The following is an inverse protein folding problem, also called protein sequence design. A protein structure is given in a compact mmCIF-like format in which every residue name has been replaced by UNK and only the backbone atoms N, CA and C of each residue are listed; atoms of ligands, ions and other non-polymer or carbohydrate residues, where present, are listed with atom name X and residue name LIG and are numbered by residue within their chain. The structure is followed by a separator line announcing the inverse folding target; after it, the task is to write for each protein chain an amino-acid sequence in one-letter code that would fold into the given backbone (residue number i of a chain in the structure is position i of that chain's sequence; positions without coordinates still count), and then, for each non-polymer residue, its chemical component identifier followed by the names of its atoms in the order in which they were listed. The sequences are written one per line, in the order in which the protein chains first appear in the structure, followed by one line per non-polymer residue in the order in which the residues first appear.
data_IF_032228590923
#
_entry.id   IF_032228590923
#
_cell.length_a   1.000
_cell.length_b   1.000
_cell.length_c   1.000
_cell.angle_alpha   90.00
_cell.angle_beta   90.00
_cell.angle_gamma   90.00
#
_symmetry.space_group_name_H-M   'P 1'
#
loop_
_entity.id
_entity.type
_entity.pdbx_description
1 polymer ?
#
# COMPACT_ATOMS: atom_id res chain seq x y z
N UNK A 1 4.51 16.05 -46.04
CA UNK A 1 4.16 14.47 -45.44
C UNK A 1 3.70 14.79 -44.20
N UNK A 2 2.29 14.00 -44.41
CA UNK A 2 1.21 14.49 -43.19
C UNK A 2 1.70 13.98 -41.68
N UNK A 3 2.11 14.97 -40.68
CA UNK A 3 1.85 14.36 -39.42
C UNK A 3 0.39 14.20 -38.60
N UNK A 4 -0.08 13.43 -38.78
CA UNK A 4 -1.86 12.86 -38.14
C UNK A 4 -1.69 13.40 -36.71
N UNK A 5 -2.77 13.61 -36.41
CA UNK A 5 -3.05 14.30 -34.98
C UNK A 5 -3.75 13.38 -34.68
N UNK A 6 -2.98 12.59 -33.22
CA UNK A 6 -2.85 12.02 -32.53
C UNK A 6 -4.74 12.47 -31.55
N UNK A 7 -5.54 11.66 -32.23
CA UNK A 7 -6.96 11.52 -31.59
C UNK A 7 -6.64 9.88 -31.03
N UNK A 8 -6.93 10.26 -29.57
CA UNK A 8 -7.08 9.05 -28.83
C UNK A 8 -8.06 7.97 -29.49
N UNK A 9 -7.43 6.90 -30.02
CA UNK A 9 -7.86 5.78 -30.97
C UNK A 9 -8.39 4.71 -29.55
N UNK A 10 -9.49 5.30 -28.90
CA UNK A 10 -10.42 4.25 -28.18
C UNK A 10 -10.10 2.38 -28.46
N UNK A 11 -10.62 2.59 -29.86
CA UNK A 11 -10.86 1.43 -30.56
C UNK A 11 -9.99 0.26 -30.70
N UNK A 12 -9.06 0.49 -30.31
CA UNK A 12 -7.97 -0.66 -30.88
C UNK A 12 -6.89 -1.66 -29.53
N UNK A 13 -7.78 -1.24 -28.41
CA UNK A 13 -7.49 -1.88 -27.32
C UNK A 13 -8.62 -2.11 -26.48
N UNK A 14 -9.57 -3.49 -26.72
CA UNK A 14 -10.65 -3.84 -26.34
C UNK A 14 -10.03 -4.40 -24.88
N UNK A 15 -9.32 -5.36 -24.56
CA UNK A 15 -8.66 -5.89 -23.49
C UNK A 15 -7.87 -4.76 -22.64
N UNK A 16 -7.26 -3.83 -22.58
CA UNK A 16 -6.61 -2.95 -21.86
C UNK A 16 -7.89 -2.07 -21.44
N UNK A 17 -8.79 -1.60 -22.40
CA UNK A 17 -10.31 -1.13 -21.27
C UNK A 17 -10.87 -2.08 -20.82
N UNK A 18 -11.14 -3.10 -20.88
CA UNK A 18 -12.06 -4.04 -19.98
C UNK A 18 -11.27 -4.67 -18.75
N UNK A 19 -9.98 -4.89 -18.90
CA UNK A 19 -8.99 -4.88 -18.04
C UNK A 19 -8.81 -3.33 -16.90
N UNK A 20 -9.44 -2.49 -17.39
CA UNK A 20 -8.96 -1.32 -16.59
C UNK A 20 -10.73 -1.08 -15.93
N UNK A 21 -11.38 -1.72 -16.44
CA UNK A 21 -13.04 -1.93 -15.91
C UNK A 21 -13.15 -3.18 -14.66
N UNK A 22 -12.27 -3.45 -15.14
CA UNK A 22 -12.45 -4.77 -14.35
C UNK A 22 -11.41 -3.96 -13.04
N UNK A 23 -10.60 -3.24 -12.84
CA UNK A 23 -9.80 -3.01 -11.64
C UNK A 23 -10.53 -1.53 -11.45
N UNK A 24 -11.31 -0.88 -11.98
CA UNK A 24 -12.43 0.06 -11.11
C UNK A 24 -13.23 -0.40 -10.01
N UNK A 25 -14.28 -1.51 -11.20
CA UNK A 25 -14.93 -2.12 -10.39
C UNK A 25 -14.71 -2.94 -9.33
N UNK A 26 -13.11 -3.82 -9.43
CA UNK A 26 -12.43 -4.16 -8.19
C UNK A 26 -12.14 -3.84 -7.03
N UNK A 27 -12.10 -2.05 -7.34
CA UNK A 27 -11.84 -0.95 -6.17
C UNK A 27 -12.83 -0.95 -5.13
N UNK A 28 -14.38 -1.37 -5.05
CA UNK A 28 -15.33 -1.49 -4.34
C UNK A 28 -14.77 -2.52 -3.40
N UNK A 29 -14.18 -4.25 -3.37
CA UNK A 29 -13.83 -4.69 -2.51
C UNK A 29 -12.16 -4.51 -1.91
N UNK A 30 -11.50 -3.84 -2.57
CA UNK A 30 -10.05 -3.22 -2.36
C UNK A 30 -10.48 -2.00 -0.82
N UNK A 31 -12.06 -1.31 -1.40
CA UNK A 31 -11.94 -0.61 -0.37
C UNK A 31 -12.68 -1.80 0.79
N UNK A 32 -12.94 -2.17 1.11
CA UNK A 32 -13.91 -2.71 1.79
C UNK A 32 -12.86 -3.75 3.02
N UNK A 33 -11.88 -3.87 2.21
CA UNK A 33 -10.84 -4.74 2.84
C UNK A 33 -9.74 -3.86 2.86
N UNK A 34 -9.50 -2.84 2.52
CA UNK A 34 -8.14 -2.52 2.69
C UNK A 34 -8.22 -1.22 3.32
N UNK A 35 -9.03 -0.73 3.79
CA UNK A 35 -9.52 0.59 4.25
C UNK A 35 -10.04 0.88 5.73
N UNK A 36 -10.05 1.60 6.50
CA UNK A 36 -11.37 2.02 7.58
C UNK A 36 -12.44 0.82 7.47
N UNK A 37 -13.16 1.37 6.41
CA UNK A 37 -14.32 0.30 6.33
C UNK A 37 -13.97 -0.84 6.50
N UNK A 38 -13.03 -1.58 6.42
CA UNK A 38 -13.13 -2.97 7.31
C UNK A 38 -12.86 -2.81 8.49
N UNK A 39 -12.27 -2.02 9.17
CA UNK A 39 -12.05 -2.07 10.35
C UNK A 39 -13.50 -1.91 11.07
N UNK A 40 -14.21 -1.08 10.47
CA UNK A 40 -15.53 -0.16 11.04
C UNK A 40 -16.65 -1.48 10.77
N UNK A 41 -16.61 -2.50 9.88
CA UNK A 41 -17.29 -4.06 9.83
C UNK A 41 -16.61 -5.25 10.75
N UNK A 42 -15.26 -4.83 10.99
CA UNK A 42 -15.08 -5.76 11.70
C UNK A 42 -15.36 -5.47 13.24
N UNK A 43 -15.23 -4.66 13.84
CA UNK A 43 -15.89 -3.92 15.06
C UNK A 43 -17.09 -4.33 15.35
N UNK A 44 -17.88 -4.16 14.08
CA UNK A 44 -19.58 -4.58 14.33
C UNK A 44 -19.64 -6.00 14.28
N UNK A 45 -19.01 -6.77 14.02
CA UNK A 45 -18.81 -8.22 13.43
C UNK A 45 -18.02 -8.54 15.08
N UNK A 46 -17.46 -7.89 16.13
CA UNK A 46 -16.88 -7.95 17.81
C UNK A 46 -15.64 -8.71 17.81
N UNK A 47 -14.70 -8.01 16.33
CA UNK A 47 -13.13 -7.75 16.36
C UNK A 47 -12.93 -7.39 17.48
N UNK A 48 -12.01 -7.69 18.31
CA UNK A 48 -11.24 -6.88 19.47
C UNK A 48 -9.86 -6.66 18.51
N UNK A 49 -8.65 -6.04 19.35
CA UNK A 49 -7.17 -5.62 18.64
C UNK A 49 -6.71 -6.94 18.15
N UNK A 50 -7.14 -7.95 19.04
CA UNK A 50 -6.14 -9.74 18.77
C UNK A 50 -6.72 -10.08 17.60
N UNK A 51 -7.99 -9.82 17.59
CA UNK A 51 -8.51 -10.25 16.01
C UNK A 51 -7.89 -9.53 15.44
N UNK A 52 -7.98 -8.23 14.53
CA UNK A 52 -7.90 -7.56 14.37
C UNK A 52 -6.15 -7.41 13.95
N UNK A 53 -5.30 -7.51 14.56
CA UNK A 53 -3.90 -7.80 14.57
C UNK A 53 -3.69 -9.32 13.37
N UNK A 54 -4.73 -10.47 14.10
CA UNK A 54 -4.83 -11.69 13.36
C UNK A 54 -5.05 -11.46 11.78
N UNK A 55 -6.71 -10.54 11.58
CA UNK A 55 -6.48 -10.16 10.20
C UNK A 55 -6.10 -9.65 9.38
N UNK A 56 -5.70 -8.34 9.97
CA UNK A 56 -4.20 -7.97 9.00
C UNK A 56 -2.83 -8.60 8.61
N UNK A 57 -2.53 -9.92 9.97
CA UNK A 57 -1.41 -10.38 8.81
C UNK A 57 -2.12 -11.56 7.69
N UNK A 58 -3.28 -11.54 7.12
CA UNK A 58 -3.48 -12.53 6.03
C UNK A 58 -3.08 -11.95 4.87
N UNK A 59 -3.14 -10.75 4.41
CA UNK A 59 -2.45 -10.51 2.92
C UNK A 59 -1.27 -10.41 3.03
N UNK A 60 -0.93 -10.43 3.98
CA UNK A 60 0.97 -10.50 3.96
C UNK A 60 1.16 -12.09 3.94
N UNK A 61 0.31 -12.73 5.06
CA UNK A 61 0.69 -14.13 5.02
C UNK A 61 0.19 -15.06 3.96
N UNK A 62 -1.21 -14.89 3.52
CA UNK A 62 -1.26 -15.74 2.12
C UNK A 62 -0.73 -15.32 1.03
N UNK A 63 -0.19 -14.63 0.77
CA UNK A 63 0.87 -14.38 -0.23
C UNK A 63 1.90 -15.64 -0.58
N UNK A 64 2.09 -16.09 0.30
CA UNK A 64 2.90 -17.49 0.19
C UNK A 64 2.08 -18.86 -1.11
N UNK A 65 0.35 -18.39 -0.95
CA UNK A 65 -0.06 -18.99 -2.21
C UNK A 65 0.13 -18.87 -3.16
N UNK A 66 0.65 -17.45 -3.62
CA UNK A 66 1.22 -17.19 -4.99
C UNK A 66 2.34 -18.45 -5.56
N UNK A 67 2.80 -18.48 -4.35
CA UNK A 67 4.06 -19.61 -5.08
C UNK A 67 2.89 -20.81 -5.54
N UNK A 68 2.11 -21.44 -5.44
CA UNK A 68 1.57 -22.43 -6.21
C UNK A 68 0.51 -22.02 -6.95
N UNK A 69 0.11 -21.05 -7.51
CA UNK A 69 -0.34 -20.20 -8.84
C UNK A 69 0.25 -20.64 -9.97
N UNK A 70 1.27 -20.70 -10.31
CA UNK A 70 2.00 -21.09 -11.67
C UNK A 70 1.43 -22.79 -11.72
N UNK A 71 1.88 -23.78 -10.99
CA UNK A 71 1.31 -25.03 -10.82
C UNK A 71 -0.21 -25.07 -11.57
N UNK A 72 -1.30 -23.89 -10.99
CA UNK A 72 -2.28 -24.40 -11.08
C UNK A 72 -2.85 -23.56 -12.60
N UNK A 73 -1.92 -22.47 -13.37
CA UNK A 73 -2.17 -22.27 -14.24
C UNK A 73 -1.72 -22.86 -15.37
N UNK A 74 -1.29 -23.59 -15.64
CA UNK A 74 -0.19 -24.94 -16.19
C UNK A 74 -1.41 -26.43 -16.41
N UNK A 75 -2.05 -26.15 -15.32
CA UNK A 75 -2.98 -27.09 -15.46
C UNK A 75 -4.57 -26.56 -15.93
N UNK A 76 -4.85 -25.19 -16.04
CA UNK A 76 -6.00 -25.04 -16.52
C UNK A 76 -5.78 -24.02 -18.21
N UNK A 77 -6.89 -24.73 -19.20
CA UNK A 77 -6.82 -23.83 -20.45
C UNK A 77 -6.68 -22.77 -20.60
N UNK A 78 -7.95 -22.12 -19.81
CA UNK A 78 -7.96 -20.91 -19.52
C UNK A 78 -7.77 -19.68 -18.42
N UNK A 79 -6.77 -18.85 -18.46
CA UNK A 79 -6.52 -18.21 -17.25
C UNK A 79 -7.32 -17.06 -17.15
N UNK A 80 -8.45 -16.85 -17.78
CA UNK A 80 -9.49 -15.28 -17.95
C UNK A 80 -10.60 -16.57 -17.20
N UNK A 81 -10.92 -17.46 -17.34
CA UNK A 81 -11.63 -18.48 -16.07
C UNK A 81 -11.42 -18.57 -15.28
N UNK A 82 -9.70 -19.17 -14.90
CA UNK A 82 -9.20 -19.26 -13.63
C UNK A 82 -9.07 -17.97 -12.98
N UNK A 83 -9.35 -16.74 -12.89
CA UNK A 83 -9.39 -15.77 -12.88
C UNK A 83 -10.66 -14.87 -12.41
N UNK A 84 -11.41 -15.80 -13.25
CA UNK A 84 -13.06 -15.29 -12.68
C UNK A 84 -13.38 -16.41 -11.70
N UNK A 85 -12.60 -17.51 -11.47
CA UNK A 85 -12.87 -18.75 -10.27
C UNK A 85 -12.57 -18.22 -9.15
N UNK A 86 -11.01 -17.52 -9.33
CA UNK A 86 -10.59 -17.12 -8.23
C UNK A 86 -11.05 -15.17 -7.50
N UNK A 87 -11.60 -14.77 -8.40
CA UNK A 87 -12.19 -13.46 -7.89
C UNK A 87 -13.57 -13.64 -7.76
N UNK A 88 -14.32 -14.85 -7.50
CA UNK A 88 -15.31 -15.55 -7.18
C UNK A 88 -15.40 -15.42 -5.67
N UNK A 89 -14.31 -15.48 -4.92
CA UNK A 89 -13.83 -15.77 -3.14
C UNK A 89 -14.22 -14.70 -2.91
N UNK A 90 -14.73 -13.16 -3.48
CA UNK A 90 -15.80 -11.97 -3.09
C UNK A 90 -16.67 -11.94 -2.67
N UNK A 91 -17.60 -13.34 -3.38
CA UNK A 91 -18.79 -13.58 -3.06
C UNK A 91 -18.73 -14.08 -1.61
N UNK A 92 -17.85 -15.16 -0.30
CA UNK A 92 -17.97 -15.40 0.52
C UNK A 92 -18.36 -14.37 1.51
N UNK A 93 -18.27 -12.76 1.05
CA UNK A 93 -18.52 -11.90 1.73
C UNK A 93 -20.23 -11.57 2.10
N UNK A 94 -21.11 -12.22 1.17
CA UNK A 94 -22.18 -12.51 1.00
C UNK A 94 -23.05 -13.18 2.28
N UNK A 95 -22.15 -14.56 3.04
CA UNK A 95 -22.33 -15.32 3.93
C UNK A 95 -22.53 -14.34 5.02
N UNK A 96 -21.86 -13.18 5.25
CA UNK A 96 -22.17 -12.35 6.49
C UNK A 96 -23.49 -11.30 6.88
N UNK A 97 -24.02 -11.52 5.56
CA UNK A 97 -24.95 -10.48 5.31
C UNK A 97 -26.60 -11.01 6.21
N UNK A 98 -26.68 -12.19 6.05
CA UNK A 98 -27.51 -12.78 7.53
C UNK A 98 -27.49 -12.04 8.96
N UNK A 99 -26.08 -12.67 9.16
CA UNK A 99 -25.66 -12.23 10.40
C UNK A 99 -25.26 -10.76 10.91
N UNK A 100 -25.57 -9.66 9.74
CA UNK A 100 -25.79 -8.18 10.22
C UNK A 100 -26.65 -8.01 11.28
N UNK A 101 -27.80 -8.76 11.55
CA UNK A 101 -29.06 -8.96 12.13
C UNK A 101 -29.14 -9.98 13.46
N UNK A 102 -28.68 -10.26 13.56
CA UNK A 102 -28.43 -11.32 14.63
C UNK A 102 -27.74 -10.53 15.62
N UNK A 103 -28.24 -10.48 16.78
CA UNK A 103 -27.75 -9.73 17.99
C UNK A 103 -26.22 -10.36 18.55
N UNK A 104 -26.17 -11.88 18.34
CA UNK A 104 -25.17 -12.44 18.99
C UNK A 104 -24.07 -12.41 17.32
N UNK A 105 -23.19 -11.59 18.20
CA UNK A 105 -21.68 -10.96 16.92
C UNK A 105 -20.55 -12.57 17.09
N UNK A 106 -20.71 -13.13 15.88
CA UNK A 106 -19.45 -14.09 15.38
C UNK A 106 -18.60 -13.26 14.70
N UNK A 107 -17.20 -13.16 16.00
CA UNK A 107 -15.95 -13.35 15.30
C UNK A 107 -15.15 -13.88 14.83
N UNK A 108 -15.40 -15.25 14.65
CA UNK A 108 -14.84 -16.52 14.30
C UNK A 108 -14.90 -16.49 12.65
N UNK A 109 -16.04 -16.69 12.67
CA UNK A 109 -17.15 -16.30 11.49
C UNK A 109 -16.45 -15.58 10.12
N UNK A 110 -16.45 -14.16 10.58
CA UNK A 110 -15.62 -13.23 10.16
C UNK A 110 -14.32 -13.47 10.01
N UNK A 111 -13.49 -14.05 10.59
CA UNK A 111 -12.02 -14.28 10.56
C UNK A 111 -12.17 -15.20 9.18
N UNK A 112 -12.97 -16.75 9.62
CA UNK A 112 -13.16 -17.72 8.41
C UNK A 112 -13.23 -17.27 7.00
N UNK A 113 -14.15 -16.15 6.81
CA UNK A 113 -15.10 -15.49 5.48
C UNK A 113 -13.49 -14.57 5.02
N UNK A 114 -12.90 -13.57 5.90
CA UNK A 114 -11.93 -13.24 5.22
C UNK A 114 -10.57 -13.52 5.11
N UNK A 115 -10.40 -14.81 6.10
CA UNK A 115 -8.71 -15.94 5.54
C UNK A 115 -9.52 -16.29 4.23
N UNK A 116 -10.62 -17.08 3.81
CA UNK A 116 -10.44 -17.95 2.42
C UNK A 116 -10.89 -16.43 1.30
N UNK A 117 -11.52 -15.14 1.62
CA UNK A 117 -11.39 -14.44 0.77
C UNK A 117 -9.91 -14.10 0.23
N UNK A 118 -8.94 -13.70 1.14
CA UNK A 118 -7.61 -13.73 1.19
C UNK A 118 -6.92 -14.58 0.26
N UNK A 119 -7.44 -15.70 0.82
CA UNK A 119 -6.36 -17.00 -0.05
C UNK A 119 -7.20 -16.96 -1.48
N UNK A 120 -7.85 -16.89 -1.97
CA UNK A 120 -8.75 -16.24 -3.48
C UNK A 120 -8.30 -14.98 -3.71
N UNK A 121 -7.87 -14.34 -3.24
CA UNK A 121 -7.12 -13.14 -3.92
C UNK A 121 -5.65 -13.21 -3.95
N UNK A 122 -5.22 -13.98 -3.08
CA UNK A 122 -3.38 -13.93 -3.40
C UNK A 122 -3.41 -15.10 -4.87
N UNK A 123 -4.26 -15.77 -4.93
CA UNK A 123 -4.23 -16.33 -6.23
C UNK A 123 -4.65 -15.82 -7.30
N UNK A 124 -5.77 -14.82 -7.62
CA UNK A 124 -6.31 -14.09 -8.30
C UNK A 124 -5.44 -13.05 -8.86
N UNK A 125 -4.44 -12.49 -7.86
CA UNK A 125 -3.18 -11.43 -8.27
C UNK A 125 -2.40 -12.32 -9.31
N UNK A 126 -1.71 -12.97 -8.63
CA UNK A 126 -0.88 -13.36 -9.37
C UNK A 126 -1.15 -13.91 -11.43
N UNK A 127 -2.35 -14.78 -11.00
CA UNK A 127 -2.85 -14.93 -12.61
C UNK A 127 -3.49 -13.52 -13.12
N UNK A 128 -3.89 -12.56 -12.47
CA UNK A 128 -3.60 -11.49 -13.26
C UNK A 128 -2.86 -10.70 -13.61
N UNK A 129 -1.66 -11.20 -13.06
CA UNK A 129 0.38 -10.32 -13.76
C UNK A 129 0.24 -11.36 -14.94
N UNK A 130 -0.04 -12.73 -14.55
CA UNK A 130 0.02 -13.45 -15.87
C UNK A 130 -0.86 -13.18 -16.86
N UNK A 131 -1.95 -12.92 -16.87
CA UNK A 131 -2.50 -12.38 -17.81
C UNK A 131 -2.14 -11.20 -18.34
N UNK A 132 -1.82 -10.26 -17.77
CA UNK A 132 -1.36 -8.90 -18.53
C UNK A 132 -0.04 -9.02 -19.19
N UNK A 133 0.88 -9.77 -18.91
CA UNK A 133 1.72 -10.22 -19.54
C UNK A 133 1.36 -11.40 -20.72
N UNK A 134 0.71 -11.39 -20.89
CA UNK A 134 0.70 -12.17 -22.04
C UNK A 134 -0.75 -11.03 -23.23
N UNK A 135 -1.43 -10.21 -22.65
CA UNK A 135 -2.01 -9.70 -23.56
C UNK A 135 -1.79 -8.37 -23.52
N UNK A 136 -0.66 -7.86 -22.76
CA UNK A 136 -0.29 -6.42 -23.09
C UNK A 136 1.27 -6.26 -23.34
N UNK A 137 1.29 -6.16 -24.87
CA UNK A 137 2.58 -6.04 -25.39
C UNK A 137 4.04 -5.21 -24.14
N UNK A 138 5.37 -5.74 -24.04
CA UNK A 138 6.18 -4.99 -22.84
C UNK A 138 6.03 -3.59 -23.28
N UNK A 139 6.46 -3.29 -24.82
CA UNK A 139 7.27 -1.52 -24.47
C UNK A 139 5.39 -1.14 -24.19
N UNK A 140 4.45 -0.98 -24.37
CA UNK A 140 2.84 -0.61 -23.88
C UNK A 140 2.73 -0.67 -22.76
N UNK A 141 3.25 -1.71 -21.62
CA UNK A 141 2.65 -2.41 -20.34
C UNK A 141 2.93 -1.06 -19.21
N UNK A 142 3.73 -0.56 -19.35
CA UNK A 142 4.28 0.74 -18.31
C UNK A 142 3.01 1.98 -18.64
N UNK A 143 2.97 2.16 -19.70
CA UNK A 143 1.82 2.95 -20.69
C UNK A 143 0.51 2.49 -19.47
N UNK A 144 0.56 1.20 -20.36
CA UNK A 144 -1.12 0.86 -19.88
C UNK A 144 -1.13 0.93 -18.20
N UNK A 145 -0.03 0.41 -17.45
CA UNK A 145 -0.29 0.28 -16.15
C UNK A 145 -0.93 1.38 -15.52
N UNK A 146 -0.07 2.36 -15.67
CA UNK A 146 -0.27 3.51 -15.21
C UNK A 146 -1.01 4.72 -15.30
N UNK A 147 -1.83 4.55 -16.47
CA UNK A 147 -3.35 4.57 -17.02
C UNK A 147 -4.30 4.02 -16.05
N UNK A 148 -3.83 2.51 -16.04
CA UNK A 148 -5.11 1.64 -15.05
C UNK A 148 -5.24 2.17 -13.30
N UNK A 149 -3.90 2.50 -13.54
CA UNK A 149 -4.05 2.47 -12.11
C UNK A 149 -4.20 3.75 -11.49
N UNK A 150 -4.27 4.76 -12.57
CA UNK A 150 -4.74 6.29 -12.38
C UNK A 150 -6.56 5.98 -12.04
N UNK A 151 -7.28 5.46 -12.89
CA UNK A 151 -8.62 4.98 -12.97
C UNK A 151 -8.80 4.00 -11.68
N UNK A 152 -8.10 3.04 -11.42
CA UNK A 152 -8.41 2.23 -10.11
C UNK A 152 -8.41 3.27 -8.71
N UNK A 153 -7.13 4.40 -8.65
CA UNK A 153 -6.73 5.17 -7.69
C UNK A 153 -8.35 5.99 -7.27
N UNK A 154 -8.30 6.63 -8.47
CA UNK A 154 -9.74 7.19 -8.40
C UNK A 154 -10.72 6.66 -8.32
N UNK A 155 -11.14 5.32 -8.41
CA UNK A 155 -12.27 4.74 -8.23
C UNK A 155 -12.24 3.93 -6.77
N UNK A 156 -11.14 3.76 -6.31
CA UNK A 156 -10.81 3.59 -4.94
C UNK A 156 -11.78 4.67 -3.64
N UNK A 157 -10.78 5.54 -4.22
CA UNK A 157 -10.98 7.72 -3.52
C UNK A 157 -12.41 7.39 -3.43
N UNK A 158 -13.00 7.35 -4.69
CA UNK A 158 -14.65 7.77 -4.88
C UNK A 158 -15.55 7.06 -3.51
N UNK A 159 -14.92 5.41 -4.00
CA UNK A 159 -15.79 4.68 -3.56
C UNK A 159 -15.85 4.77 -1.97
N UNK A 160 -14.60 4.76 -1.47
CA UNK A 160 -13.74 5.02 -0.09
C UNK A 160 -14.85 6.34 0.77
N UNK A 161 -14.84 7.46 -0.24
CA UNK A 161 -15.51 8.78 0.35
C UNK A 161 -17.31 8.16 0.72
N UNK A 162 -17.87 7.21 -0.40
CA UNK A 162 -19.25 6.72 -0.53
C UNK A 162 -19.49 6.31 0.34
N UNK A 163 -18.65 5.00 0.93
CA UNK A 163 -18.96 4.01 1.77
C UNK A 163 -18.66 5.00 2.97
N UNK A 164 -17.91 5.90 3.50
CA UNK A 164 -17.95 6.87 4.25
C UNK A 164 -19.26 7.56 4.66
N UNK A 165 -19.68 8.45 3.38
CA UNK A 165 -21.10 8.64 3.75
C UNK A 165 -22.30 7.84 3.88
N UNK A 166 -21.90 6.40 3.57
CA UNK A 166 -23.03 5.79 3.76
C UNK A 166 -22.90 5.19 5.34
N UNK A 167 -21.88 4.75 6.04
CA UNK A 167 -21.50 4.79 7.47
C UNK A 167 -22.04 5.56 8.53
N UNK A 168 -21.63 6.65 8.17
CA UNK A 168 -21.64 8.02 8.93
C UNK A 168 -23.79 8.51 9.17
N UNK A 169 -24.42 8.47 7.54
CA UNK A 169 -25.82 8.69 7.66
C UNK A 169 -26.96 7.47 7.65
N UNK A 170 -26.26 6.42 7.42
CA UNK A 170 -26.93 5.08 7.63
C UNK A 170 -27.21 4.86 8.83
N UNK A 171 -28.07 4.32 9.34
CA UNK A 171 -28.53 3.65 10.56
C UNK A 171 -27.68 2.10 10.67
N UNK A 172 -26.88 1.47 11.41
CA UNK A 172 -26.95 0.38 12.09
C UNK A 172 -28.23 -0.80 12.20
N UNK A 173 -27.84 -1.91 11.47
CA UNK A 173 -26.99 -2.43 10.46
C UNK A 173 -27.12 -1.86 8.66
N UNK A 174 -27.95 -1.30 8.56
CA UNK A 174 -28.33 -1.18 7.19
C UNK A 174 -27.16 -0.54 6.42
N UNK A 175 -26.33 0.29 7.41
CA UNK A 175 -24.60 0.35 6.41
C UNK A 175 -24.09 -0.42 6.14
N UNK A 176 -24.29 -1.38 7.34
CA UNK A 176 -22.64 -2.36 6.44
C UNK A 176 -23.60 -3.50 5.41
N UNK A 177 -24.86 -3.04 5.48
CA UNK A 177 -26.02 -3.99 3.84
C UNK A 177 -25.28 -2.99 3.26
N UNK A 178 -25.88 -2.26 2.97
CA UNK A 178 -25.75 -1.37 1.90
C UNK A 178 -24.48 -2.09 1.40
N UNK A 179 -23.00 -1.14 1.96
CA UNK A 179 -21.65 -1.12 1.95
C UNK A 179 -21.05 -2.94 1.41
N UNK A 180 -21.52 -3.74 1.60
CA UNK A 180 -21.55 -5.42 1.65
C UNK A 180 -22.12 -5.71 0.32
N UNK A 181 -23.33 -5.14 -0.06
CA UNK A 181 -24.09 -5.49 -1.21
C UNK A 181 -23.57 -4.29 -2.59
N UNK A 182 -22.80 -3.13 -2.61
CA UNK A 182 -22.74 -2.65 -3.12
C UNK A 182 -20.97 -2.90 -3.54
N UNK A 183 -20.47 -3.48 -2.92
CA UNK A 183 -19.06 -4.47 -2.70
C UNK A 183 -19.52 -5.90 -3.59
N UNK A 184 -20.55 -6.34 -3.67
CA UNK A 184 -20.85 -7.81 -4.44
C UNK A 184 -21.12 -7.39 -5.79
N UNK A 185 -22.10 -6.00 -6.10
CA UNK A 185 -22.17 -5.56 -7.15
C UNK A 185 -21.41 -5.04 -7.97
N UNK A 186 -20.26 -4.07 -7.25
CA UNK A 186 -19.01 -3.87 -8.12
C UNK A 186 -18.86 -5.53 -8.17
N UNK A 187 -18.13 -6.51 -7.29
CA UNK A 187 -17.38 -7.77 -7.64
C UNK A 187 -18.17 -8.35 -8.93
N UNK A 188 -19.13 -8.21 -8.90
CA UNK A 188 -20.22 -8.78 -10.19
C UNK A 188 -19.92 -8.25 -11.02
N UNK A 189 -19.77 -6.82 -11.47
CA UNK A 189 -19.78 -6.30 -12.24
C UNK A 189 -18.46 -5.95 -12.59
N UNK A 190 -17.05 -6.98 -12.14
CA UNK A 190 -15.53 -6.76 -12.19
C UNK A 190 -15.91 -8.10 -12.85
N UNK A 191 -16.50 -9.61 -12.96
CA UNK A 191 -16.42 -10.45 -13.49
C UNK A 191 -17.09 -10.85 -14.99
N UNK A 192 -18.21 -9.66 -14.71
CA UNK A 192 -18.87 -9.05 -15.93
C UNK A 192 -17.57 -8.52 -17.66
N UNK A 193 -17.01 -8.12 -16.92
CA UNK A 193 -15.86 -6.99 -17.92
C UNK A 193 -14.75 -8.34 -18.38
N UNK A 194 -14.82 -9.55 -17.03
CA UNK A 194 -14.06 -10.56 -18.28
C UNK A 194 -14.07 -11.59 -19.08
N UNK A 195 -15.52 -11.31 -19.35
CA UNK A 195 -16.11 -12.02 -20.30
C UNK A 195 -15.81 -11.46 -21.73
N UNK A 196 -15.49 -10.36 -22.25
CA UNK A 196 -15.32 -10.00 -24.00
C UNK A 196 -13.82 -9.83 -23.94
N UNK A 197 -12.58 -10.29 -22.99
CA UNK A 197 -11.37 -10.35 -23.04
C UNK A 197 -10.86 -11.32 -23.78
N UNK A 198 -10.67 -11.48 -24.77
CA UNK A 198 -9.71 -12.07 -26.19
C UNK A 198 -8.45 -12.58 -25.29
N UNK A 199 -8.64 -13.97 -25.07
CA UNK A 199 -7.22 -14.67 -24.23
C UNK A 199 -6.29 -15.02 -25.50
N UNK A 200 -5.25 -15.08 -25.67
CA UNK A 200 -3.91 -15.41 -26.39
C UNK A 200 -2.69 -16.69 -25.03
N UNK A 201 -2.82 -17.87 -25.99
CA UNK A 201 -2.02 -18.81 -25.30
C UNK A 201 -0.51 -18.25 -24.52
N UNK A 202 -0.31 -18.22 -23.75
CA UNK A 202 1.57 -17.23 -23.02
C UNK A 202 2.27 -18.26 -23.61
N UNK A 203 3.32 -17.67 -23.33
CA UNK A 203 5.26 -18.28 -23.50
C UNK A 203 5.15 -18.89 -21.91
N UNK A 204 5.93 -20.29 -21.74
CA UNK A 204 6.37 -20.68 -20.25
C UNK A 204 7.12 -19.56 -19.82
N UNK A 205 7.05 -19.83 -18.69
CA UNK A 205 7.75 -18.71 -17.51
C UNK A 205 8.36 -19.55 -17.22
N UNK A 206 9.78 -18.74 -16.33
CA UNK A 206 11.35 -18.95 -16.15
C UNK A 206 11.33 -19.79 -15.11
N UNK A 207 12.34 -20.60 -14.94
CA UNK A 207 13.10 -21.55 -13.47
C UNK A 207 13.58 -21.00 -12.37
N UNK A 208 13.01 -21.71 -11.50
CA UNK A 208 13.34 -21.05 -9.91
C UNK A 208 15.27 -21.21 -9.71
N UNK A 209 15.89 -21.51 -10.67
CA UNK A 209 17.55 -21.33 -10.41
C UNK A 209 18.51 -19.85 -9.86
N UNK A 210 17.61 -19.15 -9.48
CA UNK A 210 17.97 -17.64 -9.45
C UNK A 210 18.21 -17.63 -7.47
N UNK A 211 17.32 -18.28 -7.16
CA UNK A 211 17.56 -18.00 -5.28
C UNK A 211 18.75 -18.22 -4.98
N UNK A 212 19.71 -19.12 -5.34
CA UNK A 212 21.07 -18.71 -4.82
C UNK A 212 21.78 -17.83 -5.23
N UNK A 213 21.78 -17.22 -5.73
CA UNK A 213 22.72 -16.02 -6.71
C UNK A 213 21.72 -14.76 -5.87
N UNK A 214 20.72 -14.78 -5.54
CA UNK A 214 20.26 -13.67 -4.69
C UNK A 214 20.43 -13.53 -3.47
N UNK A 215 20.79 -14.98 -2.87
CA UNK A 215 20.77 -15.42 -1.22
C UNK A 215 22.59 -15.41 -1.21
N UNK A 216 23.66 -14.90 -2.14
CA UNK A 216 24.59 -14.93 -1.97
C UNK A 216 24.76 -13.19 -2.43
N UNK A 217 24.30 -12.38 -2.75
CA UNK A 217 24.41 -10.97 -2.96
C UNK A 217 23.93 -10.42 -1.28
N UNK A 218 24.81 -9.96 -0.99
CA UNK A 218 25.15 -9.56 0.59
C UNK A 218 24.90 -7.83 0.52
N UNK A 219 24.95 -7.28 -0.22
CA UNK A 219 24.51 -6.02 -0.58
C UNK A 219 22.67 -5.50 -0.92
N UNK A 220 21.96 -6.94 -1.62
CA UNK A 220 20.60 -6.84 -1.92
C UNK A 220 20.14 -7.76 -0.66
N UNK A 221 21.04 -8.79 -0.27
CA UNK A 221 20.31 -8.85 1.58
C UNK A 221 19.79 -8.21 2.73
N UNK A 222 20.87 -7.14 2.64
CA UNK A 222 21.25 -6.41 3.82
C UNK A 222 19.74 -5.39 3.51
N UNK A 223 19.47 -5.01 1.95
CA UNK A 223 18.61 -4.52 1.55
C UNK A 223 17.26 -5.47 1.99
N UNK A 224 16.90 -6.07 1.79
CA UNK A 224 16.09 -7.20 2.18
C UNK A 224 15.44 -7.19 3.27
N UNK A 225 16.72 -7.82 4.34
CA UNK A 225 16.88 -7.37 5.45
C UNK A 225 15.99 -6.19 6.26
N UNK A 226 16.53 -5.12 6.04
CA UNK A 226 16.19 -3.65 6.29
C UNK A 226 14.56 -3.79 6.42
N UNK A 227 14.09 -3.97 4.67
CA UNK A 227 12.68 -3.77 4.22
C UNK A 227 11.86 -4.79 5.41
N UNK A 228 12.41 -5.90 5.09
CA UNK A 228 11.66 -6.91 6.89
C UNK A 228 11.48 -6.25 8.39
N UNK A 229 12.38 -5.67 8.69
CA UNK A 229 12.48 -5.14 10.10
C UNK A 229 11.35 -3.89 9.29
N UNK A 230 11.84 -2.87 8.45
CA UNK A 230 10.92 -1.79 8.35
C UNK A 230 9.14 -2.10 8.60
N UNK A 231 9.03 -3.54 7.78
CA UNK A 231 7.89 -4.01 7.38
C UNK A 231 7.15 -4.69 9.02
N UNK A 232 7.68 -5.42 10.02
CA UNK A 232 7.38 -5.65 10.70
C UNK A 232 7.29 -4.29 11.64
N UNK A 233 7.94 -3.38 12.41
CA UNK A 233 7.63 -2.11 12.78
C UNK A 233 6.26 -1.74 12.45
N UNK A 234 6.27 -1.26 10.97
CA UNK A 234 5.27 -0.75 10.67
C UNK A 234 3.88 -1.32 10.94
N UNK A 235 3.87 -2.49 10.35
CA UNK A 235 2.41 -3.45 10.69
C UNK A 235 2.13 -3.74 12.27
N UNK A 236 3.05 -3.77 12.98
CA UNK A 236 2.77 -4.19 14.50
C UNK A 236 1.51 -2.71 14.58
N UNK A 237 1.68 -1.60 14.44
CA UNK A 237 0.95 -0.39 15.42
C UNK A 237 -0.53 -0.43 13.90
N UNK A 238 -0.19 -0.24 12.75
CA UNK A 238 -1.05 0.12 11.08
C UNK A 238 -2.26 -0.50 11.61
N UNK A 239 -2.74 -1.69 11.97
CA UNK A 239 -4.31 -1.78 11.82
C UNK A 239 -4.72 -0.94 12.83
N UNK A 240 -4.03 -0.54 14.05
CA UNK A 240 -4.66 0.00 15.14
C UNK A 240 -4.87 1.36 15.40
N UNK A 241 -4.49 2.14 13.73
CA UNK A 241 -4.79 3.58 13.51
C UNK A 241 -6.26 3.71 13.50
N UNK A 242 -7.22 2.71 12.37
CA UNK A 242 -8.36 3.02 11.90
C UNK A 242 -9.04 2.70 13.50
N UNK A 243 -8.77 1.10 14.20
CA UNK A 243 -9.35 0.87 14.65
C UNK A 243 -9.42 2.14 16.09
N UNK A 244 -8.27 3.08 16.51
CA UNK A 244 -8.44 3.70 17.40
C UNK A 244 -9.02 5.48 17.42
N UNK A 245 -9.35 5.51 15.99
CA UNK A 245 -9.84 6.74 15.33
C UNK A 245 -11.73 6.14 15.39
N UNK A 246 -12.17 5.08 14.83
CA UNK A 246 -13.36 4.49 15.33
C UNK A 246 -13.91 4.29 16.54
N UNK A 247 -12.84 3.18 17.26
CA UNK A 247 -13.49 2.63 18.67
C UNK A 247 -13.12 3.71 19.75
N UNK A 248 -12.00 4.32 19.80
CA UNK A 248 -11.94 4.95 21.29
C UNK A 248 -12.09 6.25 20.85
N UNK A 249 -12.13 6.99 19.54
CA UNK A 249 -12.21 9.04 19.29
C UNK A 249 -13.44 8.83 18.65
N UNK A 250 -14.01 7.84 18.04
CA UNK A 250 -15.43 7.47 17.78
C UNK A 250 -15.34 8.94 16.37
N UNK A 251 -14.53 9.07 15.80
CA UNK A 251 -14.39 10.05 14.27
C UNK A 251 -15.49 9.66 13.33
N UNK A 252 -16.25 10.13 12.93
CA UNK A 252 -16.90 10.13 11.57
C UNK A 252 -15.81 9.63 11.14
N UNK A 253 -16.42 8.62 9.70
CA UNK A 253 -15.93 7.79 9.05
C UNK A 253 -15.30 8.72 7.96
N UNK A 254 -16.19 9.68 7.21
CA UNK A 254 -16.17 10.60 6.58
C UNK A 254 -14.97 11.51 6.76
N UNK A 255 -14.59 12.08 7.63
CA UNK A 255 -13.25 12.45 7.60
C UNK A 255 -12.08 11.90 8.34
N UNK A 256 -12.01 10.67 8.15
CA UNK A 256 -10.86 9.46 7.73
C UNK A 256 -10.71 9.30 6.46
N UNK A 257 -11.79 9.16 5.50
CA UNK A 257 -11.93 9.48 4.07
C UNK A 257 -11.14 10.99 3.54
N UNK A 258 -11.45 11.71 3.67
CA UNK A 258 -10.52 13.57 3.68
C UNK A 258 -9.49 13.17 4.30
N UNK A 259 -8.64 12.47 5.23
CA UNK A 259 -7.40 12.34 5.40
C UNK A 259 -6.81 11.75 4.31
N UNK A 260 -7.29 10.50 4.29
CA UNK A 260 -6.80 9.61 2.91
C UNK A 260 -6.68 10.11 1.57
N UNK A 261 -7.72 10.95 1.38
CA UNK A 261 -8.10 11.48 -0.15
C UNK A 261 -7.17 12.65 0.22
N UNK A 262 -6.97 13.54 1.36
CA UNK A 262 -5.79 14.80 0.80
C UNK A 262 -4.03 13.86 1.08
N UNK A 263 -3.97 12.95 1.62
CA UNK A 263 -2.72 12.04 2.04
C UNK A 263 -3.00 11.45 0.45
N UNK A 264 -3.28 11.15 -0.30
CA UNK A 264 -3.20 10.49 -1.69
C UNK A 264 -3.23 11.50 -2.73
N UNK A 265 -3.87 12.41 -2.62
CA UNK A 265 -3.63 13.82 -3.72
C UNK A 265 -2.24 14.16 -3.31
N UNK A 266 -1.56 14.31 -2.08
CA UNK A 266 0.06 14.76 -1.98
C UNK A 266 0.76 13.64 -2.36
N UNK A 267 0.51 12.86 -2.13
CA UNK A 267 1.35 11.82 -2.66
C UNK A 267 1.82 11.47 -4.33
N UNK A 268 0.65 11.75 -5.11
CA UNK A 268 0.34 11.74 -6.35
C UNK A 268 1.14 13.18 -6.86
N UNK A 269 1.28 14.29 -6.13
CA UNK A 269 2.04 15.29 -6.57
C UNK A 269 3.91 15.02 -6.15
N UNK A 270 3.59 14.48 -5.26
CA UNK A 270 4.96 13.78 -4.46
C UNK A 270 6.19 13.24 -5.12
N UNK A 271 5.30 12.14 -5.50
CA UNK A 271 5.70 11.03 -6.73
C UNK A 271 6.86 11.63 -7.59
N UNK A 272 5.76 12.89 -7.96
CA UNK A 272 6.85 13.38 -9.37
C UNK A 272 7.98 14.17 -8.82
N UNK A 273 8.18 15.16 -7.36
CA UNK A 273 9.09 15.53 -6.76
C UNK A 273 10.24 14.51 -6.62
N UNK A 274 9.89 13.72 -5.70
CA UNK A 274 10.77 12.64 -5.42
C UNK A 274 11.20 11.69 -6.47
N UNK A 275 10.82 11.62 -7.26
CA UNK A 275 11.42 10.85 -8.57
C UNK A 275 12.41 11.50 -9.37
N UNK A 276 12.54 12.88 -9.50
CA UNK A 276 13.41 13.83 -10.02
C UNK A 276 14.63 13.98 -9.02
N UNK A 277 14.29 13.77 -7.74
CA UNK A 277 15.39 13.94 -6.69
C UNK A 277 16.03 12.94 -6.64
N UNK A 278 15.52 11.51 -6.45
CA UNK A 278 16.02 10.35 -6.59
C UNK A 278 17.13 10.33 -7.71
N UNK A 279 16.76 10.92 -9.04
CA UNK A 279 17.70 10.59 -10.14
C UNK A 279 19.01 11.82 -10.16
N UNK A 280 18.44 13.17 -8.86
CA UNK A 280 19.86 13.68 -8.93
C UNK A 280 20.78 13.00 -7.52
N UNK A 281 20.04 12.93 -6.50
CA UNK A 281 20.61 12.23 -5.34
C UNK A 281 20.80 11.36 -4.77
N UNK A 282 20.12 10.00 -5.50
CA UNK A 282 20.23 9.16 -5.62
C UNK A 282 19.13 8.28 -4.40
N UNK A 283 18.46 7.11 -5.22
CA UNK A 283 17.41 6.38 -4.42
C UNK A 283 17.38 6.54 -2.97
N UNK A 284 18.71 6.18 -2.30
CA UNK A 284 18.40 5.87 -0.87
C UNK A 284 18.36 7.11 -0.36
N UNK A 285 18.66 8.45 -0.79
CA UNK A 285 19.10 9.27 0.23
C UNK A 285 17.33 10.32 -0.20
N UNK A 286 16.36 9.69 -0.90
CA UNK A 286 14.83 10.14 -1.22
C UNK A 286 14.28 8.44 -0.14
N UNK A 287 14.70 7.88 0.07
CA UNK A 287 14.47 6.51 0.89
C UNK A 287 14.37 7.28 2.81
N UNK A 288 15.86 6.86 2.71
CA UNK A 288 16.39 7.97 4.07
C UNK A 288 15.10 9.08 4.08
N UNK A 289 14.94 10.03 3.73
CA UNK A 289 14.09 11.14 4.08
C UNK A 289 12.74 10.61 4.29
N UNK A 290 11.83 10.32 3.18
CA UNK A 290 10.54 9.25 3.34
C UNK A 290 10.65 8.69 4.25
N UNK A 291 11.40 7.69 4.96
CA UNK A 291 11.21 7.03 6.00
C UNK A 291 11.14 8.18 7.60
N UNK A 292 12.12 8.86 7.23
CA UNK A 292 12.50 10.35 8.65
C UNK A 292 10.89 10.68 8.79
N UNK A 293 9.95 10.75 7.74
CA UNK A 293 9.32 11.76 7.39
C UNK A 293 7.65 11.03 7.94
N UNK A 294 7.53 9.62 7.35
CA UNK A 294 6.75 9.04 8.04
C UNK A 294 6.86 8.13 9.61
N UNK A 295 8.50 8.42 9.86
CA UNK A 295 8.44 7.85 11.16
C UNK A 295 8.12 8.77 12.18
N UNK A 296 7.70 10.24 11.89
CA UNK A 296 6.65 10.85 13.20
C UNK A 296 5.68 10.89 13.22
N UNK A 297 5.19 10.13 12.06
CA UNK A 297 3.17 10.42 11.84
C UNK A 297 3.01 9.90 13.41
N UNK A 298 3.23 8.37 13.48
CA UNK A 298 2.41 7.95 14.76
C UNK A 298 2.47 8.40 15.74
N UNK A 299 3.64 9.64 16.08
CA UNK A 299 3.94 10.37 17.65
C UNK A 299 2.93 11.60 17.33
N UNK A 300 2.45 12.10 15.99
CA UNK A 300 1.56 13.10 16.04
C UNK A 300 -0.06 12.66 16.96
N UNK A 301 -0.20 11.40 17.01
CA UNK A 301 -1.19 11.10 17.40
C UNK A 301 -1.63 11.32 18.55
N UNK A 302 -0.47 11.29 19.48
CA UNK A 302 -0.47 11.98 21.00
C UNK A 302 -1.38 13.13 20.90
N UNK A 303 -1.57 13.75 19.95
CA UNK A 303 -2.32 15.51 19.93
C UNK A 303 -3.88 14.92 19.70
N UNK A 304 -3.97 13.43 19.48
CA UNK A 304 -5.53 13.85 19.28
C UNK A 304 -6.29 13.57 20.48
N UNK A 305 -7.55 13.60 20.70
CA UNK A 305 -8.45 13.26 21.79
C UNK A 305 -9.57 13.99 20.87
N UNK A 306 -11.02 13.46 21.69
CA UNK A 306 -12.56 12.92 21.09
C UNK A 306 -12.69 14.70 21.23
N UNK A 307 -12.30 15.90 21.73
CA UNK A 307 -12.36 17.35 21.06
C UNK A 307 -11.58 17.84 20.07
N UNK A 308 -10.03 17.14 20.37
CA UNK A 308 -8.86 18.23 19.34
C UNK A 308 -8.62 17.13 18.76
N UNK A 309 -8.87 16.59 17.18
CA UNK A 309 -8.26 15.89 16.47
C UNK A 309 -7.93 16.43 15.36
N UNK A 310 -8.71 17.34 15.00
CA UNK A 310 -8.89 17.83 13.21
C UNK A 310 -7.52 18.02 12.67
N UNK A 311 -6.70 19.13 13.39
CA UNK A 311 -5.30 19.25 13.51
C UNK A 311 -4.19 18.36 13.27
N UNK A 312 -4.40 17.55 14.46
CA UNK A 312 -3.24 16.81 14.57
C UNK A 312 -3.99 15.30 13.09
N UNK A 313 -4.73 14.82 12.28
CA UNK A 313 -5.13 14.18 11.64
C UNK A 313 -4.79 14.86 10.35
N UNK A 314 -4.80 16.30 10.12
CA UNK A 314 -4.81 16.87 8.78
C UNK A 314 -2.96 16.90 8.72
N UNK A 315 -2.62 17.07 9.72
CA UNK A 315 -1.07 17.19 10.01
C UNK A 315 -0.45 15.50 9.74
N UNK A 316 -1.06 14.25 9.72
CA UNK A 316 -0.97 12.99 9.65
C UNK A 316 -0.84 12.67 7.99
N UNK A 317 -1.86 13.83 7.89
CA UNK A 317 -1.91 13.31 6.06
C UNK A 317 -1.55 14.25 5.47
N UNK A 318 -1.04 15.10 5.79
CA UNK A 318 -0.18 15.40 4.57
C UNK A 318 1.26 15.44 5.18
N UNK A 319 1.90 14.76 6.30
CA UNK A 319 3.10 14.20 6.05
C UNK A 319 2.87 12.87 5.61
N UNK A 320 1.85 11.95 5.75
CA UNK A 320 1.61 10.67 5.44
C UNK A 320 1.65 10.47 3.80
N UNK A 321 1.12 11.40 3.25
CA UNK A 321 0.87 11.73 1.87
C UNK A 321 2.65 12.12 1.05
N UNK A 322 3.29 12.69 2.13
CA UNK A 322 4.75 13.28 1.07
C UNK A 322 5.60 12.05 1.39
N UNK A 323 5.81 11.39 2.80
CA UNK A 323 6.31 10.70 3.01
C UNK A 323 6.40 9.17 2.41
N UNK A 324 4.92 8.87 2.73
CA UNK A 324 4.81 7.69 1.97
C UNK A 324 5.27 7.70 0.50
N UNK A 325 5.17 8.54 -0.20
CA UNK A 325 5.19 8.67 -1.63
C UNK A 325 7.02 8.93 -1.93
N UNK A 326 7.66 9.19 -0.67
CA UNK A 326 8.86 8.93 -1.25
C UNK A 326 9.59 7.14 -0.89
N UNK A 327 8.85 6.55 0.23
CA UNK A 327 9.18 5.45 1.00
C UNK A 327 8.80 4.28 -0.52
N UNK A 328 7.61 4.74 -0.85
CA UNK A 328 7.23 3.55 -2.27
C UNK A 328 7.39 3.76 -3.16
N UNK A 329 7.80 5.01 -3.90
CA UNK A 329 8.99 4.90 -4.94
C UNK A 329 10.03 4.18 -4.63
N UNK A 330 10.87 4.23 -3.47
CA UNK A 330 12.07 4.35 -2.98
C UNK A 330 12.04 2.48 -3.00
N UNK A 331 11.61 1.91 -2.31
CA UNK A 331 11.38 0.60 -2.30
C UNK A 331 10.92 -0.77 -3.55
N UNK A 332 10.77 0.48 -4.86
CA UNK A 332 10.50 0.25 -6.15
C UNK A 332 11.98 0.57 -6.79
N UNK A 333 12.69 1.08 -6.52
CA UNK A 333 13.55 1.59 -7.61
C UNK A 333 14.86 1.23 -6.53
N UNK A 334 15.18 1.38 -5.35
CA UNK A 334 16.43 0.88 -4.69
C UNK A 334 16.69 -0.55 -5.22
N UNK A 335 15.99 -1.55 -4.63
CA UNK A 335 15.55 -2.65 -5.50
C UNK A 335 16.76 -2.82 -6.52
N UNK A 336 15.76 -2.12 -7.60
CA UNK A 336 16.41 -2.23 -8.64
C UNK A 336 17.63 -1.98 -9.07
N UNK A 337 18.23 -0.93 -8.52
CA UNK A 337 19.54 -0.50 -8.43
C UNK A 337 20.16 -1.53 -7.74
N UNK A 338 20.20 -1.95 -6.63
CA UNK A 338 21.12 -2.78 -5.50
C UNK A 338 21.14 -4.05 -6.36
N UNK A 339 19.85 -4.91 -6.89
CA UNK A 339 20.39 -6.16 -7.70
C UNK A 339 21.33 -6.38 -8.30
N UNK A 340 22.42 -7.07 -8.05
CA UNK A 340 23.57 -7.58 -9.06
C UNK A 340 23.34 -8.12 -10.13
N UNK A 341 22.01 -8.79 -10.42
CA UNK A 341 21.54 -9.32 -11.81
C UNK A 341 19.72 -9.35 -12.21
N UNK A 342 19.88 -9.11 -13.57
CA UNK A 342 18.34 -8.62 -13.87
C UNK A 342 17.50 -9.79 -13.96
N UNK A 343 17.15 -10.63 -12.60
CA UNK A 343 15.75 -11.80 -12.58
C UNK A 343 14.87 -11.18 -11.50
N UNK A 344 13.98 -11.48 -12.05
CA UNK A 344 12.31 -11.31 -11.06
C UNK A 344 13.02 -12.11 -9.51
N UNK A 345 13.65 -12.82 -9.24
CA UNK A 345 13.69 -13.63 -8.05
C UNK A 345 13.95 -12.63 -7.48
N UNK A 346 14.74 -11.23 -7.29
CA UNK A 346 15.43 -9.87 -6.83
C UNK A 346 14.01 -9.56 -5.88
N UNK A 347 13.45 -9.32 -6.96
CA UNK A 347 11.92 -8.96 -6.41
C UNK A 347 11.25 -9.77 -5.23
N UNK A 348 10.99 -11.21 -6.11
CA UNK A 348 10.06 -12.17 -4.94
C UNK A 348 10.49 -12.33 -3.81
N UNK A 349 11.96 -12.59 -3.49
CA UNK A 349 13.54 -12.39 -2.24
C UNK A 349 12.74 -11.50 -1.54
N UNK A 350 12.59 -10.30 -1.94
CA UNK A 350 12.37 -8.98 -1.29
C UNK A 350 11.16 -8.78 -0.69
N UNK A 351 10.04 -8.77 -1.66
CA UNK A 351 8.46 -8.98 -1.44
C UNK A 351 8.26 -10.20 -0.11
N UNK A 352 8.73 -10.93 -0.27
CA UNK A 352 8.56 -12.68 0.73
C UNK A 352 9.44 -11.58 2.15
N UNK A 353 10.40 -11.27 2.33
CA UNK A 353 10.61 -11.18 3.46
C UNK A 353 10.17 -9.28 3.75
N UNK A 354 9.62 -8.77 3.36
CA UNK A 354 8.80 -7.72 3.33
C UNK A 354 7.54 -8.12 3.58
N UNK A 355 6.65 -8.98 3.32
CA UNK A 355 5.53 -9.94 3.84
C UNK A 355 6.03 -10.54 4.92
N UNK A 356 6.55 -11.37 5.54
CA UNK A 356 7.37 -12.08 6.19
C UNK A 356 7.42 -11.35 8.00
N UNK A 357 7.83 -9.86 7.45
CA UNK A 357 8.07 -8.81 8.33
C UNK A 357 6.43 -8.40 8.61
N UNK A 358 5.70 -7.86 7.92
CA UNK A 358 4.86 -7.15 8.42
C UNK A 358 3.65 -8.17 8.70
N UNK A 359 3.59 -9.64 8.27
CA UNK A 359 2.81 -11.00 8.98
C UNK A 359 3.06 -10.38 10.95
N UNK A 360 4.16 -10.91 10.91
CA UNK A 360 5.00 -11.06 12.23
C UNK A 360 4.84 -9.75 13.04
N UNK A 361 5.08 -9.35 12.60
CA UNK A 361 4.23 -7.18 13.02
C UNK A 361 2.69 -7.30 13.63
N UNK A 362 2.17 -7.78 12.85
CA UNK A 362 0.80 -7.30 13.04
C UNK A 362 0.41 -8.37 13.96
N UNK A 363 0.71 -9.83 13.92
CA UNK A 363 0.41 -10.74 14.73
C UNK A 363 0.79 -10.53 16.25
N UNK A 364 2.09 -9.65 16.36
CA UNK A 364 2.51 -9.40 17.77
C UNK A 364 1.36 -7.93 18.39
N UNK A 365 1.59 -7.42 17.05
CA UNK A 365 0.82 -5.94 17.44
C UNK A 365 -0.95 -5.83 18.19
N UNK A 366 -1.31 -7.10 17.70
CA UNK A 366 -2.19 -7.42 18.52
C UNK A 366 -2.45 -7.09 19.75
N UNK A 367 -2.03 -7.95 20.24
CA UNK A 367 -1.45 -8.55 21.77
C UNK A 367 -1.32 -7.39 22.05
N UNK A 368 -0.09 -6.59 22.24
CA UNK A 368 0.69 -5.34 22.26
C UNK A 368 -0.43 -4.48 22.38
N UNK A 369 -1.51 -4.21 21.01
CA UNK A 369 -2.42 -3.29 21.09
C UNK A 369 -3.38 -3.21 22.22
N UNK A 370 -3.91 -4.45 22.41
CA UNK A 370 -4.86 -4.72 23.40
C UNK A 370 -4.31 -4.51 24.64
N UNK A 371 -3.15 -4.89 25.12
CA UNK A 371 -2.74 -4.26 26.21
C UNK A 371 -2.36 -3.07 26.42
N UNK A 372 -1.69 -2.61 25.33
CA UNK A 372 -1.64 -1.04 25.82
C UNK A 372 -3.23 -0.10 26.09
N UNK A 373 -3.73 -0.60 24.82
CA UNK A 373 -5.63 -0.16 25.17
C UNK A 373 -6.44 -0.41 26.21
N UNK A 374 -5.61 -1.20 27.21
CA UNK A 374 -6.54 -1.36 28.29
C UNK A 374 -5.95 -0.42 29.76
N UNK A 375 -4.90 0.88 29.45
CA UNK A 375 -4.78 1.40 30.28
C UNK A 375 -5.14 3.22 29.13
N UNK A 376 -5.64 4.15 30.56
CA UNK A 376 -5.76 5.56 29.77
C UNK A 376 -5.28 6.30 30.94
N UNK A 377 -5.34 7.31 30.36
CA UNK A 377 -4.00 9.02 31.25
C UNK A 377 -4.62 9.69 31.42
N UNK A 378 -5.00 10.32 32.12
CA UNK A 378 -4.79 11.92 31.76
C UNK A 378 -4.30 12.78 32.62
N UNK A 379 -4.03 14.04 31.72
CA UNK A 379 -3.18 14.92 32.30
C UNK A 379 -4.06 16.72 31.85
N UNK A 380 -4.67 17.05 33.10
CA UNK A 380 -5.81 17.80 33.17
C UNK A 380 -7.13 16.89 32.93
N UNK A 381 -7.64 17.76 31.85
CA UNK A 381 -8.36 17.50 30.88
C UNK A 381 -8.37 16.65 29.42
N UNK A 382 -7.23 16.63 29.17
CA UNK A 382 -6.50 15.82 28.27
C UNK A 382 -6.54 14.48 28.70
N UNK A 383 -7.40 13.57 27.89
CA UNK A 383 -7.13 12.09 27.96
C UNK A 383 -6.50 11.69 27.11
N UNK A 384 -5.72 11.33 27.25
CA UNK A 384 -4.17 10.39 26.64
C UNK A 384 -4.90 8.60 26.72
N UNK A 385 -5.02 7.74 25.43
CA UNK A 385 -5.51 6.82 25.18
C UNK A 385 -3.89 6.06 25.32
N UNK A 386 -4.00 4.50 25.91
CA UNK A 386 -2.70 4.26 25.56
C UNK A 386 -2.52 3.17 24.72
N UNK A 387 -2.94 3.23 23.44
CA UNK A 387 -3.20 2.91 22.08
C UNK A 387 -2.12 4.36 21.54
N UNK A 388 -2.15 5.06 21.86
CA UNK A 388 -1.71 6.80 21.78
C UNK A 388 -0.43 6.58 22.05
N UNK A 389 -0.07 5.85 23.27
CA UNK A 389 1.76 5.31 23.17
C UNK A 389 2.15 4.17 23.21
N UNK A 390 1.23 3.50 22.67
CA UNK A 390 1.99 2.79 21.85
C UNK A 390 2.41 2.53 20.11
N UNK A 391 1.41 4.12 19.85
CA UNK A 391 2.31 4.85 18.89
C UNK A 391 3.62 5.59 18.58
N UNK A 392 3.84 5.90 20.17
CA UNK A 392 5.06 6.80 20.68
C UNK A 392 5.89 5.78 19.83
N UNK A 393 5.77 4.59 21.06
CA UNK A 393 6.76 3.61 20.83
C UNK A 393 7.20 2.82 19.33
N UNK A 394 5.90 2.85 18.53
CA UNK A 394 6.60 2.62 17.16
C UNK A 394 7.22 3.58 16.33
N UNK A 395 6.96 5.04 16.33
CA UNK A 395 7.46 5.90 16.07
C UNK A 395 8.63 5.77 16.37
N UNK A 396 9.29 5.45 17.43
CA UNK A 396 10.62 5.49 17.87
C UNK A 396 11.32 4.33 17.03
N UNK A 397 10.46 2.93 16.85
CA UNK A 397 11.18 1.86 16.41
C UNK A 397 11.11 1.93 14.91
N UNK A 398 10.77 3.01 14.46
CA UNK A 398 10.27 3.30 12.76
C UNK A 398 11.82 3.92 12.90
N UNK A 399 12.11 5.32 13.59
CA UNK A 399 13.23 5.54 13.42
C UNK A 399 14.78 4.26 13.84
N UNK A 400 14.91 3.55 14.80
CA UNK A 400 15.89 2.42 15.04
C UNK A 400 16.18 1.28 13.58
N UNK A 401 15.11 1.56 12.84
CA UNK A 401 15.41 0.21 11.37
C UNK A 401 15.84 1.66 11.04
N UNK A 402 16.06 2.47 10.22
CA UNK A 402 16.62 3.93 9.31
C UNK A 402 17.78 3.17 9.08
N UNK A 403 18.61 3.28 10.10
CA UNK A 403 20.14 3.18 10.44
C UNK A 403 20.80 1.79 9.51
N UNK A 404 19.25 0.75 9.63
CA UNK A 404 19.97 -0.40 8.62
C UNK A 404 19.69 -0.22 6.97
N UNK A 405 19.11 0.76 6.79
CA UNK A 405 19.21 1.57 5.66
C UNK A 405 20.12 2.21 4.94
N UNK A 406 20.85 3.03 5.76
CA UNK A 406 22.09 3.89 5.96
C UNK A 406 23.27 3.05 5.53
N UNK A 407 23.70 1.23 5.88
CA UNK A 407 24.63 0.60 5.61
C UNK A 407 24.58 -0.32 4.30
N UNK A 408 23.50 -0.05 3.28
CA UNK A 408 23.09 -0.30 1.91
C UNK A 408 24.05 0.19 0.83
N UNK A 409 24.90 -0.38 0.40
CA UNK A 409 25.48 0.56 -1.00
C UNK A 409 24.86 0.51 -1.86
N UNK A 410 24.93 2.02 -2.22
CA UNK A 410 23.93 2.48 -3.50
C UNK A 410 24.77 3.44 -4.29
N UNK A 411 24.42 3.90 -5.42
CA UNK A 411 25.44 4.17 -6.77
C UNK A 411 25.89 5.75 -6.20
N UNK A 412 24.47 6.22 -5.53
CA UNK A 412 24.41 7.79 -5.48
C UNK A 412 23.99 7.69 -4.19
N UNK A 413 24.46 8.79 -3.27
CA UNK A 413 23.89 8.57 -1.76
C UNK A 413 24.51 10.30 -1.58
N UNK A 414 23.36 10.97 -0.73
CA UNK A 414 23.70 11.96 -0.13
C UNK A 414 23.11 12.00 0.99
N UNK A 415 23.86 12.85 2.38
CA UNK A 415 22.95 12.69 3.73
C UNK A 415 21.82 13.47 3.67
N UNK A 416 20.70 13.05 4.67
CA UNK A 416 19.77 14.25 4.89
C UNK A 416 19.68 15.91 5.04
N UNK A 417 21.01 16.02 5.62
CA UNK A 417 21.16 17.15 5.78
C UNK A 417 21.57 18.06 4.67
N UNK A 418 22.32 17.93 3.82
CA UNK A 418 23.02 17.88 2.51
C UNK A 418 21.44 17.59 1.67
N UNK A 419 20.98 16.86 1.96
CA UNK A 419 19.58 16.93 0.86
C UNK A 419 18.85 18.08 0.80
N UNK A 420 18.45 18.46 2.62
CA UNK A 420 17.72 19.37 2.84
C UNK A 420 18.14 21.01 2.16
N UNK A 421 19.58 21.02 2.52
CA UNK A 421 20.44 22.62 1.91
C UNK A 421 20.57 22.32 0.48
N UNK A 422 20.58 21.46 -0.52
CA UNK A 422 20.06 21.50 -2.04
C UNK A 422 18.82 21.77 -2.22
N UNK A 423 18.23 21.13 -1.55
CA UNK A 423 16.66 21.24 -1.89
C UNK A 423 16.44 23.16 -1.80
N UNK A 424 16.64 23.43 -0.08
CA UNK A 424 16.66 24.89 -0.24
C UNK A 424 17.49 25.73 -1.06
N UNK A 425 18.64 25.22 -0.90
CA UNK A 425 19.41 26.21 -1.97
C UNK A 425 18.51 26.26 -3.94
N UNK A 426 18.23 25.11 -4.31
CA UNK A 426 17.47 25.34 -5.53
C UNK A 426 16.19 25.84 -5.51
N UNK A 427 15.40 26.06 -4.08
CA UNK A 427 14.09 27.13 -4.16
C UNK A 427 14.57 28.23 -3.93
N UNK A 428 15.82 28.79 -3.44
CA UNK A 428 16.44 30.03 -3.45
C UNK A 428 17.01 30.49 -4.14
N UNK A 429 16.71 29.73 -5.72
CA UNK A 429 17.80 29.97 -6.90
C UNK A 429 19.35 30.15 -7.17
N UNK A 430 19.84 29.59 -6.05
CA UNK A 430 21.39 29.29 -5.69
C UNK A 430 21.84 27.91 -5.73
N UNK A 431 22.37 27.13 -6.97
CA UNK A 431 22.73 26.11 -6.85
C UNK A 431 23.92 25.52 -6.08
N UNK A 432 23.98 24.79 -4.93
CA UNK A 432 25.20 24.17 -4.27
C UNK A 432 24.91 22.76 -4.46
N UNK A 433 25.74 21.63 -5.31
CA UNK A 433 25.47 20.30 -5.36
C UNK A 433 26.76 20.02 -4.17
N UNK A 434 26.23 19.54 -3.55
CA UNK A 434 27.40 18.71 -2.65
C UNK A 434 26.93 17.36 -3.11
N UNK A 435 27.68 16.35 -3.84
CA UNK A 435 26.89 14.97 -4.23
C UNK A 435 28.72 14.09 -3.67
N UNK A 436 28.31 13.10 -2.62
CA UNK A 436 29.21 12.18 -1.79
C UNK A 436 29.30 10.99 -2.95
N UNK A 437 30.13 10.89 -3.89
CA UNK A 437 30.87 9.77 -4.65
C UNK A 437 31.66 8.94 -3.77
N UNK A 438 31.25 7.80 -2.83
CA UNK A 438 32.17 7.14 -2.38
C UNK A 438 33.07 7.80 -1.09
N UNK A 439 34.63 7.46 -1.06
CA UNK A 439 35.32 8.19 0.16
C UNK A 439 35.43 9.79 -0.53
N UNK A 440 35.42 10.42 -1.78
CA UNK A 440 35.57 11.84 -1.84
C UNK A 440 34.36 12.53 -2.05
N UNK A 441 34.73 13.81 -0.95
CA UNK A 441 33.18 14.54 -1.31
C UNK A 441 34.13 16.14 -2.74
N UNK A 442 33.80 15.90 -3.54
CA UNK A 442 33.85 17.12 -5.40
C UNK A 442 32.22 17.85 -4.64
N UNK A 443 33.11 19.22 -4.96
CA UNK A 443 31.93 19.97 -4.90
C UNK A 443 32.13 20.67 -6.16
N UNK A 444 30.58 20.55 -7.09
CA UNK A 444 30.29 21.12 -8.41
C UNK A 444 29.80 22.52 -8.11
N UNK A 445 30.25 23.28 -8.52
CA UNK A 445 29.50 24.67 -8.52
C UNK A 445 29.32 25.16 -9.89
N UNK A 446 27.77 24.86 -10.35
CA UNK A 446 27.05 24.89 -11.53
C UNK A 446 25.86 25.93 -11.44
N UNK A 447 25.93 27.27 -12.83
CA UNK A 447 24.76 27.87 -12.86
C UNK A 447 24.31 27.17 -13.86
N UNK A 448 23.29 26.79 -13.77
CA UNK A 448 22.24 26.41 -14.39
C UNK A 448 20.63 27.06 -14.73
N UNK A 449 20.38 27.79 -15.75
CA UNK A 449 19.15 28.54 -16.25
C UNK A 449 17.69 27.39 -15.73
N UNK A 450 16.94 27.91 -14.71
CA UNK A 450 15.87 27.73 -14.59
C UNK A 450 14.46 27.17 -15.16
N UNK A 451 14.65 27.07 -16.59
CA UNK A 451 13.83 27.33 -17.44
C UNK A 451 13.37 25.68 -17.47
N UNK A 452 13.63 24.76 -16.21
CA UNK A 452 13.06 22.99 -16.46
C UNK A 452 13.08 22.73 -15.74
N UNK A 453 11.78 23.60 -14.95
CA UNK A 453 11.32 23.27 -13.21
C UNK A 453 9.86 22.72 -13.46
N UNK A 454 9.29 23.22 -14.65
CA UNK A 454 8.09 23.50 -15.26
C UNK A 454 7.50 22.27 -16.12
#
# INVERSE_FOLDING_TARGET
MRQGSGKFRFHKNKNEFFLTLEGVFSSFYLVLTQTAIFTAVAIYFGLNEVWLGLAASFPMAFQIFQLFAPAVIEKFPSKKILLAFFNSGRFLWVVLLPFLFIEQRNPKLFIVIFALSQIFAAFAGNIWVSMISDMIPEERRGKYLGLRNFFVSLSTLLVFYLFSVINDNVKIPFNFLLIITATLLGSFLSLLTLLPLEERRAAKTGTINDLKLVLADKNFMKLSKAYFAWNFVVLLAAPFFPYHQLHNLKLPMTYISYASITASILSMIFYTIWGRLSDEFGHKSVLIAGLSIVSITPAIWILMNERDWILALALDAVLSGVGWAAVNLAFITLPMETASANSPMYFAVFSALGGLGGMIGSLIGGPLARFFNSFDFYIGDFHIYGLQIFFIIESVLRYSVIPLFAKISSRKYVSLPTLFTNVLSVLSGRHVVRIQEGNRSDVIIGRKRMSRWW
#
